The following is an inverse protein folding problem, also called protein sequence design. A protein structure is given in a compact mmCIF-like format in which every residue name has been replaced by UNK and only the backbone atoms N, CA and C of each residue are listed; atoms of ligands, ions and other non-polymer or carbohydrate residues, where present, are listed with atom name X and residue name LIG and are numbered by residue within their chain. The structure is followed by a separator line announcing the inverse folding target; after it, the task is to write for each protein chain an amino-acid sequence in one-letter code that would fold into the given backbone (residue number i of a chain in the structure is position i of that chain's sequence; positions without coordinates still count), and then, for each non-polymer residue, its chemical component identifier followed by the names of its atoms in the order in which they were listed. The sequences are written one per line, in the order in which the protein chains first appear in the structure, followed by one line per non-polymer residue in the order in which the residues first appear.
data_IF_276373585678
#
_entry.id   IF_276373585678
#
_cell.length_a   1.000
_cell.length_b   1.000
_cell.length_c   1.000
_cell.angle_alpha   90.00
_cell.angle_beta   90.00
_cell.angle_gamma   90.00
#
_symmetry.space_group_name_H-M   'P 1'
#
loop_
_entity.id
_entity.type
_entity.pdbx_description
1 polymer ?
#
# COMPACT_ATOMS: atom_id res chain seq x y z
N UNK A 1 -7.26 -5.11 15.70
CA UNK A 1 -6.41 -5.54 16.69
C UNK A 1 -6.75 -7.05 15.94
N UNK A 2 -7.95 -7.94 16.00
CA UNK A 2 -7.96 -9.35 15.43
C UNK A 2 -8.21 -9.12 13.67
N UNK A 3 -8.40 -8.33 12.74
CA UNK A 3 -7.99 -8.18 11.53
C UNK A 3 -6.49 -8.45 10.96
N UNK A 4 -6.09 -7.45 12.05
CA UNK A 4 -4.54 -7.75 11.87
C UNK A 4 -3.94 -9.44 12.01
N UNK A 5 -3.91 -10.14 13.42
CA UNK A 5 -4.16 -11.17 13.41
C UNK A 5 -4.34 -12.19 12.56
N UNK A 6 -5.61 -12.20 11.95
CA UNK A 6 -5.90 -12.91 11.04
C UNK A 6 -5.63 -12.64 9.51
N UNK A 7 -5.25 -11.22 9.55
CA UNK A 7 -4.29 -11.63 8.15
C UNK A 7 -2.78 -11.66 8.15
N UNK A 8 -2.47 -11.61 9.06
CA UNK A 8 -1.08 -12.48 9.84
C UNK A 8 -0.85 -13.62 9.29
N UNK A 9 -2.01 -14.59 9.92
CA UNK A 9 -2.40 -15.82 9.09
C UNK A 9 -2.42 -16.25 8.02
N UNK A 10 -2.81 -15.41 7.12
CA UNK A 10 -2.74 -15.73 5.81
C UNK A 10 -1.44 -14.96 4.90
N UNK A 11 -0.75 -14.49 4.89
CA UNK A 11 0.91 -13.83 5.26
C UNK A 11 1.47 -15.02 5.76
N UNK A 12 1.70 -15.66 6.81
CA UNK A 12 2.49 -16.72 6.76
C UNK A 12 2.17 -18.00 5.97
N UNK A 13 0.84 -18.16 5.83
CA UNK A 13 0.33 -19.28 4.64
C UNK A 13 1.01 -19.50 3.39
N UNK A 14 1.55 -18.17 3.16
CA UNK A 14 2.66 -18.18 1.72
C UNK A 14 4.21 -18.92 1.98
N UNK A 15 4.30 -19.53 2.99
CA UNK A 15 5.45 -20.26 3.71
C UNK A 15 6.86 -19.53 3.97
N UNK A 16 6.79 -18.16 4.20
CA UNK A 16 7.93 -16.91 4.63
C UNK A 16 8.55 -17.95 5.37
N UNK A 17 10.06 -18.04 5.63
CA UNK A 17 10.61 -18.76 6.60
C UNK A 17 10.69 -18.12 8.01
N UNK A 18 10.27 -18.35 9.20
CA UNK A 18 9.97 -17.58 10.44
C UNK A 18 11.30 -17.09 11.03
N UNK A 19 12.70 -18.00 11.10
CA UNK A 19 13.64 -17.18 10.97
C UNK A 19 14.69 -15.73 10.31
N UNK A 20 13.97 -15.63 9.59
CA UNK A 20 14.31 -14.53 8.36
C UNK A 20 13.39 -13.69 8.20
N UNK A 21 11.46 -13.48 8.91
CA UNK A 21 10.47 -12.86 8.55
C UNK A 21 9.91 -12.08 10.08
N UNK A 22 9.78 -11.23 10.34
CA UNK A 22 9.38 -10.51 10.97
C UNK A 22 8.17 -9.58 10.79
N UNK A 23 6.96 -10.51 11.59
CA UNK A 23 5.91 -9.40 10.98
C UNK A 23 5.55 -9.18 12.26
N UNK A 24 4.84 -7.21 12.45
CA UNK A 24 4.50 -6.82 13.31
C UNK A 24 3.60 -5.60 13.21
N UNK A 25 2.87 -5.66 14.45
CA UNK A 25 1.79 -4.79 14.10
C UNK A 25 2.21 -3.12 14.69
N UNK A 26 1.87 -2.26 13.59
CA UNK A 26 2.27 -1.08 14.12
C UNK A 26 1.82 -0.05 15.29
N UNK A 27 0.51 -0.70 15.86
CA UNK A 27 -0.20 0.00 16.96
C UNK A 27 0.93 -0.96 18.02
N UNK A 28 1.17 -2.17 18.51
CA UNK A 28 2.06 -2.63 19.59
C UNK A 28 3.40 -2.38 19.67
N UNK A 29 3.99 -2.58 17.78
CA UNK A 29 5.86 -2.15 18.43
C UNK A 29 5.84 -0.77 18.59
N UNK A 30 5.18 0.35 18.19
CA UNK A 30 5.39 1.83 18.33
C UNK A 30 5.61 2.34 19.94
N UNK A 31 4.51 1.14 20.71
CA UNK A 31 4.84 1.32 21.86
C UNK A 31 5.46 0.77 22.13
N UNK A 32 6.29 -0.01 22.06
CA UNK A 32 7.20 -1.23 22.44
C UNK A 32 8.66 -0.73 22.13
N UNK A 33 8.99 0.11 21.20
CA UNK A 33 10.67 -0.22 20.68
C UNK A 33 10.33 1.96 20.80
N UNK A 34 10.82 1.96 21.66
CA UNK A 34 10.92 3.48 21.69
C UNK A 34 11.78 4.37 20.58
N UNK A 35 13.09 3.59 20.09
CA UNK A 35 13.77 3.58 18.90
C UNK A 35 13.13 3.85 17.69
N UNK A 36 11.61 3.21 17.58
CA UNK A 36 11.36 3.59 16.86
C UNK A 36 10.13 4.70 16.45
N UNK A 37 9.32 4.66 17.44
CA UNK A 37 9.03 6.19 17.49
C UNK A 37 9.71 7.31 17.85
N UNK A 38 10.64 7.15 18.29
CA UNK A 38 11.95 8.50 18.28
C UNK A 38 12.52 8.85 16.50
N UNK A 39 12.31 7.32 16.44
CA UNK A 39 13.02 7.83 14.46
C UNK A 39 12.08 7.98 13.70
N UNK A 40 10.52 7.75 13.95
CA UNK A 40 9.48 8.24 13.40
C UNK A 40 9.16 9.76 13.44
N UNK A 41 9.71 10.08 14.53
CA UNK A 41 9.42 11.32 15.32
C UNK A 41 10.43 12.69 14.99
N UNK A 42 11.75 12.08 14.40
CA UNK A 42 12.39 12.56 13.52
C UNK A 42 11.96 12.89 12.24
N UNK A 43 11.53 11.90 11.76
CA UNK A 43 11.15 11.72 10.36
C UNK A 43 10.07 13.21 10.02
N UNK A 44 9.02 13.07 11.11
CA UNK A 44 7.95 13.91 11.41
C UNK A 44 8.56 15.28 11.11
N UNK A 45 9.72 15.93 11.89
CA UNK A 45 10.31 17.14 11.75
C UNK A 45 11.03 17.55 10.70
N UNK A 46 11.25 16.66 9.75
CA UNK A 46 11.99 16.98 8.59
C UNK A 46 11.07 16.89 7.28
N UNK A 47 9.69 17.06 7.19
CA UNK A 47 9.11 17.79 6.37
C UNK A 47 7.53 18.75 6.67
N UNK A 48 7.30 19.17 5.83
CA UNK A 48 6.06 20.01 6.08
C UNK A 48 4.95 19.54 5.95
N UNK A 49 3.63 19.99 6.61
CA UNK A 49 2.39 19.47 6.19
C UNK A 49 2.11 19.84 4.72
N UNK A 50 2.17 20.78 4.37
CA UNK A 50 2.16 21.41 3.21
C UNK A 50 2.84 20.29 1.95
N UNK A 51 3.97 20.23 2.42
CA UNK A 51 4.72 18.44 1.23
C UNK A 51 4.00 17.31 1.73
N UNK A 52 3.37 16.68 2.59
CA UNK A 52 2.36 15.59 3.32
C UNK A 52 1.25 15.86 2.53
N UNK A 53 0.18 16.93 2.53
CA UNK A 53 -0.79 16.89 1.83
C UNK A 53 -0.84 17.36 0.31
N UNK A 54 0.35 17.82 -0.25
CA UNK A 54 1.05 17.52 -1.89
C UNK A 54 1.29 15.83 -2.33
N UNK A 55 1.38 15.43 -1.64
CA UNK A 55 2.06 14.19 -1.49
C UNK A 55 0.98 13.02 -2.09
N UNK A 56 -0.07 13.11 -0.53
CA UNK A 56 -1.13 12.05 0.01
C UNK A 56 -2.95 13.36 -0.62
N UNK A 57 -2.70 13.69 -0.76
CA UNK A 57 -3.89 14.98 -1.78
C UNK A 57 -5.06 15.46 -0.13
N UNK A 58 -4.17 15.75 1.11
CA UNK A 58 -4.85 16.37 1.87
C UNK A 58 -5.52 17.65 1.82
N UNK A 59 -4.92 18.55 0.55
CA UNK A 59 -4.95 19.55 0.82
C UNK A 59 -4.82 20.18 -0.37
N UNK A 60 -4.98 21.78 -0.93
CA UNK A 60 -5.17 22.11 -2.35
C UNK A 60 -4.92 23.78 -2.05
N UNK A 61 -4.36 24.07 -3.08
CA UNK A 61 -3.99 25.69 -2.98
C UNK A 61 -5.12 26.27 -3.90
N UNK A 62 -5.69 27.21 -3.13
CA UNK A 62 -6.73 27.98 -3.35
C UNK A 62 -6.27 29.47 -4.22
N UNK A 63 -7.19 29.44 -4.75
CA UNK A 63 -6.90 31.28 -5.14
C UNK A 63 -7.94 32.17 -4.54
N UNK A 64 -7.99 33.60 -4.11
CA UNK A 64 -9.26 34.13 -3.50
C UNK A 64 -9.30 35.16 -4.61
N UNK A 65 -10.47 36.21 -4.32
CA UNK A 65 -11.07 37.05 -5.03
C UNK A 65 -9.95 38.02 -5.54
N UNK A 66 -8.80 38.11 -4.95
CA UNK A 66 -7.89 39.46 -4.75
C UNK A 66 -6.61 38.88 -5.58
N UNK A 67 -6.68 37.55 -6.30
CA UNK A 67 -5.32 36.96 -6.31
C UNK A 67 -4.42 36.37 -5.19
N UNK A 68 -4.57 36.16 -4.29
CA UNK A 68 -3.66 35.72 -3.44
C UNK A 68 -3.58 34.16 -3.41
N UNK A 69 -2.97 33.53 -3.08
CA UNK A 69 -2.75 32.07 -3.22
C UNK A 69 -3.07 31.17 -1.31
N UNK A 70 -4.16 30.76 -1.30
CA UNK A 70 -4.29 30.14 0.21
C UNK A 70 -4.10 28.48 0.41
N UNK A 71 -3.32 28.01 0.93
CA UNK A 71 -3.31 26.36 0.92
C UNK A 71 -4.55 25.99 2.06
N UNK A 72 -5.56 25.25 1.57
CA UNK A 72 -6.94 25.01 2.52
C UNK A 72 -6.04 23.12 2.44
N UNK A 73 -6.66 22.61 3.70
CA UNK A 73 -7.16 21.67 3.87
C UNK A 73 -8.31 20.98 4.02
N UNK A 74 -8.45 19.48 3.49
CA UNK A 74 -10.09 19.12 3.17
C UNK A 74 -10.64 18.66 4.83
N UNK A 75 -11.58 19.15 4.92
CA UNK A 75 -12.34 18.72 6.29
C UNK A 75 -12.86 17.47 7.10
N UNK A 76 -12.40 16.46 6.18
CA UNK A 76 -12.13 15.50 6.55
C UNK A 76 -10.85 14.42 6.68
N UNK A 77 -9.94 15.70 6.38
CA UNK A 77 -8.11 14.74 6.71
C UNK A 77 -8.37 15.09 8.73
N UNK A 78 -8.28 13.97 9.20
CA UNK A 78 -7.91 14.07 10.87
C UNK A 78 -6.24 14.15 10.60
N UNK A 79 -5.75 14.75 11.74
CA UNK A 79 -4.71 14.46 12.75
C UNK A 79 -3.29 12.85 12.27
N UNK A 80 -4.39 12.09 12.27
CA UNK A 80 -4.32 10.67 12.30
C UNK A 80 -3.78 10.17 10.86
N UNK A 81 -4.89 11.00 10.11
CA UNK A 81 -4.22 10.84 8.69
C UNK A 81 -3.03 11.69 8.03
N UNK A 82 -2.64 12.54 8.64
CA UNK A 82 -1.29 12.99 8.45
C UNK A 82 -0.21 12.36 9.01
N UNK A 83 -0.48 11.74 9.91
CA UNK A 83 0.85 11.14 10.95
C UNK A 83 0.93 9.57 10.41
N UNK A 84 -0.19 9.10 9.40
CA UNK A 84 -0.08 7.55 9.29
C UNK A 84 1.13 7.39 7.86
N UNK A 85 1.17 8.18 7.47
CA UNK A 85 2.57 8.05 5.97
C UNK A 85 3.64 8.12 6.80
N UNK A 86 4.18 8.78 7.77
CA UNK A 86 5.28 7.97 8.32
C UNK A 86 5.74 7.01 9.08
N UNK A 87 4.36 6.24 9.65
CA UNK A 87 5.01 5.07 10.21
C UNK A 87 5.18 3.61 9.17
N UNK A 88 4.30 3.89 7.99
CA UNK A 88 4.61 3.26 6.32
C UNK A 88 5.60 4.03 5.90
N UNK A 89 6.23 4.56 5.95
CA UNK A 89 7.85 4.78 5.04
C UNK A 89 8.70 4.50 6.37
N UNK A 90 8.61 4.61 7.47
CA UNK A 90 9.67 4.42 8.60
C UNK A 90 10.19 2.65 8.15
N UNK A 91 9.53 2.02 8.43
CA UNK A 91 9.57 0.44 7.64
C UNK A 91 10.79 0.18 6.46
N UNK A 92 10.84 1.15 6.20
CA UNK A 92 12.10 0.75 4.78
C UNK A 92 13.32 1.55 5.54
N UNK A 93 13.12 1.70 6.68
CA UNK A 93 15.15 1.89 6.88
C UNK A 93 15.17 1.01 8.32
N UNK A 94 16.22 0.71 7.83
CA UNK A 94 16.73 -0.11 9.40
C UNK A 94 16.75 0.41 10.65
N UNK A 95 16.65 1.84 10.84
CA UNK A 95 16.78 2.65 12.04
C UNK A 95 15.19 1.81 12.38
N UNK A 96 13.87 1.96 11.88
CA UNK A 96 12.73 1.21 12.60
C UNK A 96 13.49 0.16 13.38
N UNK A 97 14.44 -0.67 13.20
CA UNK A 97 14.29 -2.30 13.99
C UNK A 97 15.62 -2.28 14.40
N UNK A 98 16.05 -1.90 15.30
CA UNK A 98 17.41 -1.65 15.98
C UNK A 98 17.27 -3.11 16.53
N UNK A 99 16.64 -4.19 16.95
CA UNK A 99 17.34 -5.14 17.20
C UNK A 99 17.44 -6.51 16.36
N UNK A 100 16.80 -6.29 14.53
CA UNK A 100 16.83 -6.60 13.64
C UNK A 100 18.62 -6.48 13.13
N UNK A 101 18.82 -5.03 13.04
CA UNK A 101 20.08 -4.33 12.56
C UNK A 101 21.34 -3.96 13.39
N UNK A 102 21.21 -4.23 15.03
CA UNK A 102 22.08 -3.74 15.78
C UNK A 102 22.67 -2.60 15.32
N UNK A 103 21.65 -1.99 15.22
CA UNK A 103 21.73 -0.28 14.73
C UNK A 103 22.75 -0.01 13.88
N UNK A 104 22.84 -0.91 12.31
CA UNK A 104 23.90 -1.01 11.63
C UNK A 104 23.01 -0.47 10.22
N UNK A 105 23.52 0.32 9.76
CA UNK A 105 22.50 0.72 8.15
C UNK A 105 22.66 -0.62 7.08
N UNK A 106 20.85 -0.82 6.78
CA UNK A 106 21.05 -1.86 5.89
C UNK A 106 20.11 -1.48 4.48
N UNK A 107 20.44 -1.83 3.36
CA UNK A 107 19.89 -1.02 2.53
C UNK A 107 18.37 -1.96 2.34
N UNK A 108 17.45 -1.92 2.11
CA UNK A 108 15.95 -1.72 2.06
C UNK A 108 15.33 -2.16 0.78
N UNK A 109 14.83 -3.68 0.12
CA UNK A 109 14.52 -3.46 -1.26
C UNK A 109 12.72 -3.63 -0.88
N UNK A 110 11.85 -2.42 -1.38
CA UNK A 110 10.32 -2.78 -0.75
C UNK A 110 9.46 -2.84 -2.01
N UNK A 111 8.72 -4.39 -1.92
CA UNK A 111 7.68 -4.37 -3.04
C UNK A 111 6.35 -4.45 -2.33
N UNK A 112 5.49 -3.51 -3.58
CA UNK A 112 4.64 -3.13 -3.16
C UNK A 112 3.45 -2.88 -4.90
N UNK A 113 2.41 -2.43 -4.43
CA UNK A 113 1.43 -2.03 -5.57
C UNK A 113 1.43 -0.55 -6.20
N UNK A 114 1.76 0.11 -7.26
CA UNK A 114 1.74 0.84 -7.45
C UNK A 114 0.84 2.28 -6.82
N UNK A 115 -0.19 2.17 -6.10
CA UNK A 115 -0.96 2.82 -5.32
C UNK A 115 -0.42 3.27 -3.74
N UNK A 116 0.53 2.40 -3.43
CA UNK A 116 1.74 2.45 -2.68
C UNK A 116 2.61 3.58 -2.49
N UNK A 117 3.32 3.88 -3.53
CA UNK A 117 4.73 4.54 -4.09
C UNK A 117 4.74 6.04 -3.24
N UNK A 118 3.42 6.51 -3.27
CA UNK A 118 3.65 7.65 -2.47
C UNK A 118 4.12 8.10 -0.97
N UNK A 119 4.33 6.70 -0.20
CA UNK A 119 5.07 6.41 0.66
C UNK A 119 6.16 6.39 0.27
N UNK A 120 6.95 5.36 -0.47
CA UNK A 120 8.07 5.21 -0.71
C UNK A 120 9.15 6.72 -1.21
N UNK A 121 8.18 7.15 -2.29
CA UNK A 121 8.52 8.77 -2.79
C UNK A 121 8.92 9.92 -1.65
N UNK A 122 7.98 9.81 -0.89
CA UNK A 122 8.18 10.30 0.71
C UNK A 122 9.34 9.75 1.41
N UNK A 123 9.35 8.34 1.52
CA UNK A 123 10.40 7.72 2.23
C UNK A 123 11.97 8.53 1.41
N UNK A 124 11.72 8.11 0.45
CA UNK A 124 12.96 8.90 -0.37
C UNK A 124 13.82 10.21 -0.47
N UNK A 125 12.90 10.89 -0.33
CA UNK A 125 12.86 12.55 0.15
C UNK A 125 13.42 12.76 1.47
N UNK A 126 13.07 12.21 2.71
CA UNK A 126 13.17 12.08 3.95
C UNK A 126 14.88 11.59 4.18
N UNK A 127 15.27 10.14 3.34
CA UNK A 127 16.38 9.72 3.53
C UNK A 127 17.58 10.42 3.45
N UNK A 128 16.95 11.37 1.90
CA UNK A 128 18.20 12.33 1.82
C UNK A 128 18.36 13.18 3.01
N UNK A 129 17.41 13.83 3.64
CA UNK A 129 17.53 14.15 4.53
C UNK A 129 18.22 14.52 5.91
N UNK A 130 17.91 12.83 6.17
CA UNK A 130 18.34 12.26 7.23
C UNK A 130 19.87 11.58 6.90
N UNK A 131 20.05 12.07 6.05
CA UNK A 131 21.46 11.20 5.71
C UNK A 131 21.53 9.66 5.75
N UNK A 132 20.27 9.10 5.66
CA UNK A 132 19.76 7.31 5.40
C UNK A 132 20.40 6.79 3.96
N UNK A 133 20.36 5.04 4.20
CA UNK A 133 20.12 5.15 2.53
C UNK A 133 19.07 4.57 2.08
N UNK A 134 18.62 5.08 1.16
CA UNK A 134 17.50 5.22 -0.24
C UNK A 134 17.08 3.87 -0.17
N UNK A 135 15.66 4.00 0.12
CA UNK A 135 15.16 2.14 -0.31
C UNK A 135 14.87 2.23 -1.87
N UNK A 136 15.10 0.95 -1.95
CA UNK A 136 14.88 0.52 -3.49
C UNK A 136 13.64 0.21 -3.54
N UNK A 137 12.61 0.15 -4.70
CA UNK A 137 11.50 -0.18 -4.63
C UNK A 137 11.36 -1.48 -6.25
N UNK A 138 10.66 -2.36 -5.93
CA UNK A 138 10.12 -3.18 -6.95
C UNK A 138 8.74 -3.10 -7.10
N UNK A 139 7.71 -2.36 -8.34
CA UNK A 139 6.67 -1.97 -8.24
C UNK A 139 5.69 -3.17 -8.74
N UNK A 140 4.32 -3.39 -8.83
CA UNK A 140 3.82 -4.48 -9.45
C UNK A 140 2.82 -3.52 -9.67
N UNK A 141 1.73 -3.97 -11.01
CA UNK A 141 1.01 -3.75 -11.52
C UNK A 141 -0.26 -4.43 -10.92
N UNK A 142 -1.34 -3.62 -11.05
CA UNK A 142 -2.93 -4.20 -10.42
C UNK A 142 -3.11 -5.35 -11.39
N UNK A 143 -4.19 -6.18 -10.45
CA UNK A 143 -4.57 -7.17 -10.46
C UNK A 143 -5.78 -6.83 -11.59
N UNK A 144 -6.18 -7.14 -12.76
CA UNK A 144 -7.34 -6.69 -13.38
C UNK A 144 -8.48 -7.30 -12.40
N UNK A 145 -9.86 -6.67 -12.66
CA UNK A 145 -10.77 -7.30 -11.86
C UNK A 145 -11.26 -8.46 -12.42
N UNK A 146 -11.86 -9.62 -12.34
CA UNK A 146 -12.27 -10.59 -12.76
C UNK A 146 -13.40 -10.27 -13.82
N UNK A 147 -14.04 -8.63 -13.64
CA UNK A 147 -15.04 -7.93 -14.57
C UNK A 147 -14.64 -7.64 -16.11
N UNK A 148 -13.44 -7.58 -16.13
CA UNK A 148 -12.36 -6.94 -17.30
C UNK A 148 -11.65 -5.29 -16.57
N UNK A 149 -11.82 -4.81 -17.51
CA UNK A 149 -11.45 -2.81 -17.72
C UNK A 149 -11.44 -2.75 -16.06
N UNK A 150 -11.17 -1.93 -14.97
CA UNK A 150 -11.27 -0.76 -14.09
C UNK A 150 -9.98 -1.20 -12.94
N UNK A 151 -10.44 -0.44 -11.58
CA UNK A 151 -9.69 -0.96 -10.91
C UNK A 151 -10.20 -1.99 -9.74
N UNK A 152 -9.56 -2.77 -9.22
CA UNK A 152 -9.77 -4.01 -8.73
C UNK A 152 -10.36 -3.23 -7.01
N UNK A 153 -11.49 -3.17 -6.60
CA UNK A 153 -11.67 -2.35 -5.38
C UNK A 153 -12.36 -3.73 -4.76
N UNK A 154 -11.70 -4.33 -3.83
CA UNK A 154 -12.83 -5.50 -2.48
C UNK A 154 -13.70 -4.14 -1.90
N UNK A 155 -13.89 -3.76 -1.92
CA UNK A 155 -14.83 -2.98 -1.15
C UNK A 155 -16.48 -2.72 -1.78
N UNK A 156 -16.68 -3.01 -3.28
CA UNK A 156 -17.95 -2.56 -4.11
C UNK A 156 -18.46 -3.69 -4.66
N UNK A 157 -17.62 -5.22 -4.53
CA UNK A 157 -18.30 -5.93 -5.11
C UNK A 157 -18.27 -7.54 -4.66
N UNK A 158 -18.06 -7.78 -3.82
CA UNK A 158 -18.21 -8.93 -3.23
C UNK A 158 -18.62 -10.24 -4.28
N UNK A 159 -19.59 -10.19 -4.89
CA UNK A 159 -20.07 -11.37 -5.77
C UNK A 159 -18.53 -11.40 -6.84
N UNK A 160 -17.87 -10.56 -7.07
CA UNK A 160 -17.15 -10.75 -8.52
C UNK A 160 -15.37 -10.40 -7.89
N UNK A 161 -15.68 -10.28 -6.35
CA UNK A 161 -14.11 -10.71 -5.42
C UNK A 161 -13.94 -11.88 -5.49
N UNK A 162 -12.72 -12.09 -6.11
CA UNK A 162 -12.20 -14.08 -5.64
C UNK A 162 -11.47 -13.99 -4.39
N UNK A 163 -12.07 -14.30 -3.05
CA UNK A 163 -11.42 -14.34 -1.91
C UNK A 163 -10.89 -15.52 -1.45
N UNK A 164 -9.50 -15.52 -1.00
CA UNK A 164 -8.71 -16.82 -0.04
C UNK A 164 -9.70 -17.91 0.60
N UNK A 165 -10.93 -17.22 1.72
CA UNK A 165 -11.93 -18.43 1.73
C UNK A 165 -12.51 -18.82 1.01
N UNK A 166 -12.85 -18.31 -0.20
CA UNK A 166 -13.47 -19.38 -0.93
C UNK A 166 -13.54 -20.53 -1.81
N UNK A 167 -14.56 -21.21 -1.47
CA UNK A 167 -14.46 -22.79 -1.84
C UNK A 167 -14.64 -23.00 -3.17
N UNK A 168 -13.75 -24.10 -4.10
CA UNK A 168 -13.78 -23.97 -4.92
C UNK A 168 -14.96 -23.98 -5.79
N UNK A 169 -16.18 -24.64 -5.51
CA UNK A 169 -17.58 -24.23 -6.83
C UNK A 169 -18.17 -22.83 -6.38
N UNK A 170 -17.54 -21.75 -5.22
CA UNK A 170 -17.75 -20.81 -5.25
C UNK A 170 -16.73 -20.07 -6.21
N UNK A 171 -15.52 -20.13 -6.29
CA UNK A 171 -14.90 -19.88 -7.44
C UNK A 171 -15.07 -19.83 -8.58
N UNK A 172 -15.42 -21.18 -9.31
CA UNK A 172 -15.95 -21.67 -10.26
C UNK A 172 -17.41 -20.98 -10.28
N UNK A 173 -18.23 -20.23 -9.96
CA UNK A 173 -19.45 -19.83 -10.08
C UNK A 173 -19.13 -18.25 -10.37
N UNK A 174 -18.17 -17.58 -9.38
CA UNK A 174 -18.30 -16.35 -9.82
C UNK A 174 -16.93 -16.39 -10.75
N UNK A 175 -15.97 -17.34 -11.49
CA UNK A 175 -15.42 -16.95 -12.71
C UNK A 175 -16.59 -16.76 -13.46
N UNK A 176 -17.11 -18.11 -13.90
CA UNK A 176 -18.38 -18.23 -14.83
C UNK A 176 -19.63 -17.07 -14.89
N UNK A 177 -19.86 -16.25 -13.92
CA UNK A 177 -20.76 -15.47 -13.85
C UNK A 177 -20.25 -13.93 -14.32
N UNK A 178 -19.04 -13.86 -13.91
CA UNK A 178 -18.52 -12.11 -13.69
C UNK A 178 -16.99 -12.47 -14.30
N UNK A 179 -16.78 -13.04 -15.35
CA UNK A 179 -15.25 -13.31 -15.67
C UNK A 179 -15.64 -12.46 -17.05
N UNK A 180 -14.79 -11.24 -17.39
CA UNK A 180 -14.36 -10.84 -18.33
C UNK A 180 -14.41 -11.92 -19.68
N UNK A 181 -15.34 -11.88 -20.95
CA UNK A 181 -14.82 -12.62 -22.10
C UNK A 181 -14.36 -11.82 -23.00
N UNK A 182 -13.25 -11.70 -23.52
CA UNK A 182 -13.15 -11.17 -24.57
C UNK A 182 -13.84 -11.52 -26.36
N UNK A 183 -14.15 -12.91 -25.99
CA UNK A 183 -14.43 -12.87 -26.89
C UNK A 183 -16.08 -12.79 -27.92
N UNK A 184 -16.16 -12.16 -28.36
CA UNK A 184 -17.38 -11.79 -28.97
C UNK A 184 -18.64 -13.09 -29.88
N UNK A 185 -19.57 -13.16 -29.23
CA UNK A 185 -20.24 -14.45 -29.88
C UNK A 185 -21.04 -15.41 -28.83
N UNK A 186 -22.01 -16.47 -30.06
CA UNK A 186 -22.64 -17.66 -29.05
C UNK A 186 -21.66 -19.13 -29.38
N UNK A 187 -20.49 -18.56 -29.02
CA UNK A 187 -19.61 -19.68 -29.37
C UNK A 187 -19.60 -20.20 -31.13
N UNK A 188 -19.97 -19.64 -32.17
CA UNK A 188 -19.98 -19.80 -34.12
C UNK A 188 -18.53 -19.26 -34.41
N UNK A 189 -18.47 -17.70 -33.73
CA UNK A 189 -17.07 -17.13 -34.62
C UNK A 189 -15.75 -17.39 -33.95
N UNK A 190 -15.83 -18.13 -32.79
CA UNK A 190 -14.78 -19.24 -32.32
C UNK A 190 -14.16 -20.10 -33.29
N UNK A 191 -15.16 -20.94 -33.71
CA UNK A 191 -14.95 -21.97 -34.59
C UNK A 191 -14.55 -21.44 -36.08
N UNK A 192 -14.68 -20.36 -36.55
CA UNK A 192 -14.28 -20.19 -38.19
C UNK A 192 -12.70 -19.86 -37.96
N UNK A 193 -12.00 -19.44 -36.76
CA UNK A 193 -11.00 -18.93 -36.86
C UNK A 193 -9.63 -20.18 -36.88
N UNK A 194 -10.21 -21.41 -36.17
CA UNK A 194 -9.56 -22.03 -36.10
C UNK A 194 -9.74 -23.51 -37.49
N UNK A 195 -10.15 -23.00 -38.73
CA UNK A 195 -10.58 -23.77 -39.14
C UNK A 195 -9.77 -22.56 -40.94
N UNK A 196 -9.46 -21.77 -40.67
CA UNK A 196 -8.47 -21.09 -41.60
C UNK A 196 -6.85 -21.55 -41.78
#
# INVERSE_FOLDING_TARGET
YELGFENAKEIIAFGFNPQKTFIFSNRDYRIQVSEYEKFVSEMKKNISTKQVSKIFGFGECIVDANGEEHYVYKDDVTVGMMDWPFYQSAAAFSQAFPYIFNGKPAHCLVSYAFDQDNYFRMARDLATKLKLLKPCSIMSIFLDPIKGAGKMSSTSGQEATLFLSDTPDVIRSKINKHAYSGSRGNGLLLRSMVQM
#
